data_IF_525267408317
#
_entry.id   IF_525267408317
#
_cell.length_a   1.000
_cell.length_b   1.000
_cell.length_c   1.000
_cell.angle_alpha   90.00
_cell.angle_beta   90.00
_cell.angle_gamma   90.00
#
_symmetry.space_group_name_H-M   'P 1'
#
loop_
_entity.id
_entity.type
_entity.pdbx_description
1 polymer ?
#
# COMPACT_ATOMS: atom_id res chain seq x y z
N UNK A 1 -6.81 -20.91 -24.44
CA UNK A 1 -7.07 -20.10 -23.90
C UNK A 1 -6.42 -19.39 -22.20
N UNK A 2 -5.78 -19.21 -21.99
CA UNK A 2 -5.66 -18.88 -20.83
C UNK A 2 -5.97 -17.90 -20.25
N UNK A 3 -6.82 -18.67 -19.29
CA UNK A 3 -7.64 -17.57 -18.67
C UNK A 3 -7.56 -16.56 -17.56
N UNK A 4 -7.52 -15.75 -17.55
CA UNK A 4 -6.84 -14.56 -17.29
C UNK A 4 -7.08 -14.83 -15.45
N UNK A 5 -6.47 -15.34 -14.67
CA UNK A 5 -6.82 -15.63 -13.17
C UNK A 5 -6.84 -13.88 -12.38
N UNK A 6 -7.99 -14.04 -12.02
CA UNK A 6 -8.32 -12.76 -11.36
C UNK A 6 -7.98 -12.82 -9.89
N UNK A 7 -6.92 -12.06 -9.91
CA UNK A 7 -5.84 -11.97 -8.46
C UNK A 7 -6.31 -11.16 -6.73
N UNK A 8 -7.11 -10.12 -7.04
CA UNK A 8 -7.98 -9.60 -6.22
C UNK A 8 -9.11 -9.54 -6.20
N UNK A 9 -9.98 -9.81 -5.74
CA UNK A 9 -11.58 -9.92 -6.03
C UNK A 9 -12.69 -9.35 -4.96
N UNK A 10 -13.34 -8.57 -4.65
CA UNK A 10 -14.34 -8.36 -3.64
C UNK A 10 -15.74 -8.39 -3.99
N UNK A 11 -16.51 -9.01 -3.02
CA UNK A 11 -17.56 -9.47 -3.61
C UNK A 11 -19.08 -8.87 -2.13
N UNK A 12 -19.72 -8.32 -2.91
CA UNK A 12 -21.20 -7.59 -2.14
C UNK A 12 -21.19 -6.89 -1.11
N UNK A 13 -19.74 -5.97 -1.23
CA UNK A 13 -18.93 -5.04 0.08
C UNK A 13 -19.87 -4.11 -0.29
N UNK A 14 -20.72 -4.34 0.94
CA UNK A 14 -21.87 -2.65 1.47
C UNK A 14 -20.35 -1.97 2.64
N UNK A 15 -20.36 -0.58 2.70
CA UNK A 15 -19.60 0.01 3.48
C UNK A 15 -21.39 0.91 4.51
N UNK A 16 -20.76 1.01 5.76
CA UNK A 16 -21.76 1.88 6.37
C UNK A 16 -21.03 2.94 7.37
N UNK A 17 -21.16 4.23 7.27
CA UNK A 17 -20.96 5.24 8.11
C UNK A 17 -22.00 5.00 9.44
N UNK A 18 -21.45 4.59 10.28
CA UNK A 18 -22.07 4.49 11.81
C UNK A 18 -22.78 5.72 12.25
N UNK A 19 -21.53 6.75 12.05
CA UNK A 19 -22.32 8.03 12.75
C UNK A 19 -23.54 8.77 12.06
N UNK A 20 -23.37 8.59 10.41
CA UNK A 20 -24.33 9.22 9.79
C UNK A 20 -26.10 8.38 9.71
N UNK A 21 -25.15 7.40 9.67
CA UNK A 21 -26.08 5.86 9.50
C UNK A 21 -26.10 5.58 8.04
N UNK A 22 -25.66 6.27 7.01
CA UNK A 22 -25.62 6.50 6.14
C UNK A 22 -24.55 5.69 5.28
N UNK A 23 -25.19 4.27 4.41
CA UNK A 23 -24.66 3.78 3.12
C UNK A 23 -23.80 4.30 2.33
N UNK A 24 -22.24 4.11 2.01
CA UNK A 24 -21.33 4.19 1.09
C UNK A 24 -22.42 3.73 -0.18
N UNK A 25 -21.53 4.23 -1.38
CA UNK A 25 -22.42 3.58 -2.78
C UNK A 25 -21.80 2.09 -2.85
N UNK A 26 -22.94 1.04 -3.20
CA UNK A 26 -22.61 0.13 -3.59
C UNK A 26 -23.91 -0.98 -3.01
N UNK A 27 -24.04 -2.20 -3.32
CA UNK A 27 -23.08 -3.26 -2.91
C UNK A 27 -21.74 -3.03 -4.11
N UNK A 28 -20.16 -3.13 -3.85
CA UNK A 28 -19.32 -3.34 -4.65
C UNK A 28 -18.69 -4.44 -5.06
N UNK A 29 -18.84 -5.07 -6.31
CA UNK A 29 -18.09 -6.51 -6.95
C UNK A 29 -17.35 -6.19 -7.88
N UNK A 30 -16.28 -6.23 -7.73
CA UNK A 30 -15.01 -6.47 -8.73
C UNK A 30 -13.93 -7.56 -8.53
N UNK A 31 -13.36 -7.36 -9.62
CA UNK A 31 -12.03 -8.20 -9.50
C UNK A 31 -11.05 -7.70 -10.45
N UNK A 32 -10.23 -8.23 -10.12
CA UNK A 32 -8.55 -7.13 -10.70
C UNK A 32 -7.78 -8.31 -10.90
N UNK A 33 -7.07 -8.71 -12.52
CA UNK A 33 -6.22 -9.60 -12.34
C UNK A 33 -4.78 -9.28 -12.54
N UNK A 34 -4.18 -10.12 -12.06
CA UNK A 34 -2.56 -10.17 -11.93
C UNK A 34 -1.94 -9.32 -13.05
N UNK A 35 -1.09 -8.21 -12.61
CA UNK A 35 -0.65 -7.10 -13.29
C UNK A 35 -1.48 -6.18 -13.86
N UNK A 36 -2.99 -6.67 -13.74
CA UNK A 36 -4.19 -5.17 -13.91
C UNK A 36 -4.09 -3.87 -12.75
N UNK A 37 -4.68 -3.01 -13.55
CA UNK A 37 -4.79 -1.94 -12.94
C UNK A 37 -5.97 -1.38 -12.86
N UNK A 38 -6.36 -0.86 -12.05
CA UNK A 38 -8.11 -0.16 -11.60
C UNK A 38 -7.67 0.76 -11.06
N UNK A 39 -8.60 2.07 -11.33
CA UNK A 39 -8.34 3.06 -11.08
C UNK A 39 -9.87 2.99 -10.82
N UNK A 40 -9.82 4.07 -9.26
CA UNK A 40 -11.38 4.21 -8.33
C UNK A 40 -11.85 5.77 -8.64
N UNK A 41 -12.45 6.19 -9.37
CA UNK A 41 -12.49 7.73 -9.30
C UNK A 41 -14.46 8.13 -8.96
N UNK A 42 -13.95 9.18 -8.47
CA UNK A 42 -15.54 9.66 -8.01
C UNK A 42 -15.00 11.25 -7.18
N UNK A 43 -15.96 11.69 -7.02
CA UNK A 43 -15.81 12.67 -5.70
C UNK A 43 -15.25 12.63 -4.57
N UNK A 44 -15.01 13.59 -3.60
CA UNK A 44 -14.53 13.98 -2.50
C UNK A 44 -15.52 13.46 -1.63
N UNK A 45 -15.34 12.61 -0.69
CA UNK A 45 -16.03 12.30 0.40
C UNK A 45 -17.36 10.84 -0.02
N UNK A 46 -16.88 10.58 -1.21
CA UNK A 46 -17.54 9.23 -1.42
C UNK A 46 -17.36 7.95 -1.06
N UNK A 47 -16.08 8.10 -0.32
CA UNK A 47 -15.84 6.37 0.87
C UNK A 47 -14.59 5.91 -0.17
N UNK A 48 -13.81 6.56 -1.17
CA UNK A 48 -12.68 5.86 -1.68
C UNK A 48 -11.73 5.34 -0.40
N UNK A 49 -11.18 6.30 0.27
CA UNK A 49 -10.36 6.45 1.05
C UNK A 49 -11.10 4.98 2.03
N UNK A 50 -12.31 5.06 2.78
CA UNK A 50 -12.74 3.96 3.64
C UNK A 50 -12.77 2.82 2.63
N UNK A 51 -13.06 2.61 1.45
CA UNK A 51 -12.77 1.24 0.64
C UNK A 51 -11.19 0.71 0.60
N UNK A 52 -10.33 1.98 0.30
CA UNK A 52 -8.79 1.53 0.43
C UNK A 52 -8.31 0.94 1.77
N UNK A 53 -8.60 1.61 2.89
CA UNK A 53 -8.72 1.39 4.66
C UNK A 53 -9.62 0.14 4.73
N UNK A 54 -10.57 -0.47 4.12
CA UNK A 54 -10.98 -2.03 4.54
C UNK A 54 -10.28 -2.54 3.76
N UNK A 55 -9.71 -2.48 2.75
CA UNK A 55 -9.17 -3.44 2.18
C UNK A 55 -7.82 -3.79 2.86
N UNK A 56 -7.38 -3.05 3.52
CA UNK A 56 -5.50 -2.84 4.08
C UNK A 56 -6.18 -3.34 5.46
N UNK A 57 -7.40 -3.77 5.98
CA UNK A 57 -7.80 -3.59 7.30
C UNK A 57 -7.78 -2.67 8.12
N UNK A 58 -7.54 -1.68 7.75
CA UNK A 58 -7.64 0.02 8.89
C UNK A 58 -8.26 0.35 8.81
N UNK A 59 -9.93 -0.29 8.33
CA UNK A 59 -11.28 0.51 8.65
C UNK A 59 -11.26 1.13 9.96
N UNK A 60 -11.42 2.66 9.83
CA UNK A 60 -11.70 3.34 10.76
C UNK A 60 -12.64 3.23 11.53
N UNK A 61 -12.50 3.85 12.78
CA UNK A 61 -13.63 3.92 13.70
C UNK A 61 -14.81 5.04 13.04
N UNK A 62 -15.94 4.52 13.73
CA UNK A 62 -17.01 4.80 12.74
C UNK A 62 -17.89 4.42 11.06
N UNK A 63 -16.97 3.18 11.24
CA UNK A 63 -17.38 2.76 9.75
C UNK A 63 -17.55 1.25 10.23
N UNK A 64 -18.66 0.40 9.16
CA UNK A 64 -19.07 -0.93 9.20
C UNK A 64 -18.64 -1.10 7.69
N UNK A 65 -18.75 -2.81 7.72
CA UNK A 65 -17.97 -3.65 6.47
C UNK A 65 -18.76 -4.70 6.38
N UNK A 66 -19.67 -4.90 5.35
CA UNK A 66 -19.72 -6.08 5.34
C UNK A 66 -19.80 -6.97 3.76
N UNK A 67 -19.26 -7.55 3.47
CA UNK A 67 -18.47 -8.47 2.58
C UNK A 67 -17.45 -9.21 2.08
N UNK A 68 -16.65 -9.88 1.35
CA UNK A 68 -15.58 -10.35 0.94
C UNK A 68 -14.43 -9.98 0.45
N UNK A 69 -13.01 -9.99 0.83
CA UNK A 69 -12.14 -9.65 0.14
C UNK A 69 -11.71 -10.57 -0.11
N UNK A 70 -10.66 -11.40 -1.25
CA UNK A 70 -10.15 -12.51 -1.89
C UNK A 70 -8.64 -11.73 -2.28
N UNK A 71 -7.89 -12.66 -2.11
CA UNK A 71 -6.40 -12.55 -2.90
C UNK A 71 -5.77 -13.65 -2.99
N UNK A 72 -5.29 -14.08 -4.64
CA UNK A 72 -4.71 -15.63 -4.59
C UNK A 72 -5.31 -16.18 -4.50
N UNK A 73 -6.94 -16.76 -4.01
CA UNK A 73 -7.20 -17.50 -3.61
C UNK A 73 -7.69 -17.74 -1.98
N UNK A 74 -6.96 -16.48 -1.32
CA UNK A 74 -7.21 -16.24 0.32
C UNK A 74 -8.45 -15.58 0.71
N UNK A 75 -9.72 -15.84 1.57
CA UNK A 75 -10.12 -14.90 1.66
C UNK A 75 -9.18 -13.83 2.98
N UNK A 76 -9.37 -12.79 2.86
CA UNK A 76 -8.43 -11.65 3.84
C UNK A 76 -9.35 -11.04 4.54
N UNK A 77 -11.24 -10.69 4.52
CA UNK A 77 -11.62 -9.46 4.77
C UNK A 77 -11.28 -9.84 6.39
N UNK A 78 -11.58 -10.84 7.13
CA UNK A 78 -11.14 -11.34 8.58
C UNK A 78 -9.63 -11.20 9.37
N UNK A 79 -8.51 -10.86 8.34
CA UNK A 79 -7.18 -11.05 8.62
C UNK A 79 -7.03 -9.65 9.10
N UNK A 80 -5.79 -9.63 10.03
CA UNK A 80 -5.36 -8.21 10.62
C UNK A 80 -4.19 -7.89 8.98
N UNK A 81 -4.30 -6.78 9.37
CA UNK A 81 -2.78 -5.67 8.15
C UNK A 81 -2.24 -6.26 8.08
N UNK A 82 -1.63 -7.34 8.76
CA UNK A 82 -0.16 -7.50 8.90
C UNK A 82 -0.35 -8.83 7.59
N UNK A 83 -1.23 -9.44 7.71
CA UNK A 83 -1.41 -10.76 6.88
C UNK A 83 -2.05 -10.75 5.66
N UNK A 84 -2.66 -9.60 5.31
CA UNK A 84 -2.98 -9.12 3.98
C UNK A 84 -1.81 -9.62 3.31
N UNK A 85 -1.08 -9.18 2.94
CA UNK A 85 -0.23 -9.21 2.25
C UNK A 85 -0.65 -7.83 1.17
N UNK A 86 -1.15 -6.65 1.20
CA UNK A 86 -1.54 -5.84 0.52
C UNK A 86 -0.75 -4.83 1.16
N UNK A 87 -0.21 -3.94 0.17
CA UNK A 87 0.82 -2.83 0.17
C UNK A 87 -0.33 -1.72 0.10
N UNK A 88 0.17 -0.44 0.93
CA UNK A 88 -0.61 0.78 0.42
C UNK A 88 0.60 2.22 0.50
N UNK A 89 0.53 2.69 -0.58
CA UNK A 89 1.51 4.31 -0.66
C UNK A 89 -0.02 5.67 -0.32
N UNK A 90 -0.05 6.00 0.21
CA UNK A 90 -0.41 7.08 0.61
C UNK A 90 0.66 8.23 0.21
N UNK A 91 -0.72 9.16 -0.41
CA UNK A 91 -0.44 10.67 -0.63
C UNK A 91 0.86 11.34 0.52
N UNK A 92 1.09 10.80 1.65
CA UNK A 92 2.32 11.33 2.28
C UNK A 92 3.07 10.30 2.55
N UNK A 93 4.57 10.27 2.62
CA UNK A 93 5.70 9.29 2.42
C UNK A 93 5.94 8.84 3.65
N UNK A 94 5.19 8.94 4.77
CA UNK A 94 4.98 8.33 5.77
C UNK A 94 6.34 7.52 5.98
N UNK A 95 7.53 8.23 6.33
CA UNK A 95 8.68 7.76 6.72
C UNK A 95 8.94 7.99 8.19
N UNK A 96 9.50 7.00 9.10
CA UNK A 96 9.53 7.18 10.26
C UNK A 96 11.25 8.02 10.47
N UNK A 97 10.56 9.21 11.26
CA UNK A 97 11.72 10.54 11.49
C UNK A 97 12.60 10.51 11.84
N UNK A 98 12.81 9.45 12.99
CA UNK A 98 14.07 8.88 14.10
C UNK A 98 14.76 7.71 13.45
N UNK A 99 14.09 7.05 11.92
CA UNK A 99 14.78 6.49 11.47
C UNK A 99 15.81 6.96 10.12
N UNK A 100 16.94 6.52 9.59
CA UNK A 100 17.56 6.60 8.60
C UNK A 100 16.76 6.27 7.29
N UNK A 101 16.97 6.44 6.22
CA UNK A 101 16.36 5.50 5.45
C UNK A 101 17.04 4.42 5.12
N UNK A 102 17.78 3.64 5.43
CA UNK A 102 18.52 2.23 5.02
C UNK A 102 17.55 1.99 6.87
N UNK A 103 17.05 2.22 7.46
CA UNK A 103 15.99 1.97 9.09
C UNK A 103 15.08 1.78 8.21
N UNK A 104 14.42 2.93 7.88
CA UNK A 104 13.03 2.90 7.30
C UNK A 104 12.56 1.68 6.48
N UNK A 105 13.99 1.32 5.05
CA UNK A 105 13.88 0.23 4.54
C UNK A 105 14.16 -1.04 4.76
N UNK A 106 14.71 -1.10 5.80
CA UNK A 106 15.11 -2.33 6.84
C UNK A 106 13.64 -3.08 7.69
N UNK A 107 12.62 -1.97 7.79
CA UNK A 107 11.59 -1.86 8.50
C UNK A 107 10.96 -2.79 8.00
N UNK A 108 10.47 -2.90 6.69
CA UNK A 108 9.77 -3.33 5.73
C UNK A 108 10.20 -5.08 5.30
N UNK A 109 10.99 -5.50 5.72
CA UNK A 109 12.23 -6.57 5.38
C UNK A 109 11.24 -7.64 5.71
N UNK A 110 10.68 -8.97 5.23
CA UNK A 110 10.08 -9.68 5.74
C UNK A 110 10.85 -10.88 6.06
N UNK A 111 10.12 -12.12 7.35
CA UNK A 111 11.18 -13.13 7.48
C UNK A 111 13.20 -12.83 7.54
N UNK A 112 13.60 -11.65 7.98
CA UNK A 112 14.86 -11.49 8.39
C UNK A 112 15.42 -11.43 9.59
N UNK A 113 14.44 -12.13 10.16
CA UNK A 113 15.43 -12.22 11.70
C UNK A 113 16.65 -13.29 11.82
N UNK A 114 16.57 -13.86 10.80
CA UNK A 114 17.94 -15.30 10.37
C UNK A 114 18.62 -14.60 9.64
N UNK A 115 18.13 -13.23 8.55
CA UNK A 115 19.38 -13.09 7.32
C UNK A 115 20.60 -12.10 8.61
N UNK A 116 21.52 -12.00 8.55
CA UNK A 116 22.43 -11.39 9.43
C UNK A 116 22.12 -9.89 8.94
N UNK A 117 22.77 -9.50 10.09
CA UNK A 117 22.53 -7.87 9.67
C UNK A 117 23.65 -7.45 8.47
N UNK A 118 24.68 -8.00 8.36
CA UNK A 118 25.34 -7.50 6.73
C UNK A 118 24.08 -7.86 5.73
N UNK A 119 23.56 -8.85 5.52
CA UNK A 119 23.05 -9.49 4.40
C UNK A 119 21.84 -8.30 4.67
N UNK A 120 20.96 -7.88 5.37
CA UNK A 120 20.12 -6.68 4.92
C UNK A 120 20.57 -5.77 4.48
N UNK A 121 21.54 -5.04 5.26
CA UNK A 121 22.21 -3.59 4.52
C UNK A 121 22.50 -4.04 3.70
N UNK A 122 23.31 -4.86 2.30
CA UNK A 122 24.02 -5.14 1.26
C UNK A 122 22.35 -4.82 0.40
N UNK A 123 21.33 -5.75 0.59
CA UNK A 123 19.88 -5.72 -0.09
C UNK A 123 19.32 -4.91 -0.15
N UNK A 124 18.98 -3.51 0.96
CA UNK A 124 18.78 -2.32 0.57
C UNK A 124 20.18 -1.62 0.02
N UNK A 125 21.56 -1.52 0.14
CA UNK A 125 21.85 -0.64 -0.79
C UNK A 125 21.80 -1.35 -2.07
N UNK A 126 21.62 -2.61 -2.36
CA UNK A 126 21.34 -2.66 -3.98
C UNK A 126 20.04 -2.18 -4.45
N UNK A 127 19.10 -2.21 -3.67
CA UNK A 127 17.96 -0.98 -3.98
C UNK A 127 17.55 -0.33 -3.99
N UNK A 128 18.86 0.85 -3.09
CA UNK A 128 18.79 2.08 -3.39
C UNK A 128 20.10 2.60 -4.56
N UNK A 129 21.09 1.52 -4.75
CA UNK A 129 21.31 1.79 -6.26
C UNK A 129 20.50 1.42 -7.32
N UNK A 130 19.46 0.34 -7.18
CA UNK A 130 19.10 0.60 -8.38
C UNK A 130 17.63 1.82 -8.68
N UNK A 131 17.44 2.19 -7.75
CA UNK A 131 16.39 3.41 -7.39
C UNK A 131 17.45 4.48 -8.15
N UNK A 132 18.71 4.90 -7.99
CA UNK A 132 19.51 6.03 -8.72
C UNK A 132 19.56 6.76 -6.59
N UNK A 133 19.69 5.99 -5.77
CA UNK A 133 19.86 6.72 -4.51
C UNK A 133 20.82 5.58 -4.08
N UNK A 134 21.94 5.53 -4.73
CA UNK A 134 23.23 4.93 -3.70
C UNK A 134 24.00 5.84 -2.81
N UNK A 135 23.90 5.11 -1.81
CA UNK A 135 24.74 5.82 -0.69
C UNK A 135 23.57 6.69 0.32
N UNK A 136 22.51 6.56 0.15
CA UNK A 136 21.33 7.37 1.39
C UNK A 136 21.28 6.01 1.90
N UNK A 137 21.79 5.36 2.36
CA UNK A 137 21.34 4.32 3.77
C UNK A 137 21.65 4.69 4.85
N UNK A 138 22.72 5.94 5.37
CA UNK A 138 22.54 6.86 6.44
C UNK A 138 21.76 8.27 6.68
N UNK A 139 21.32 8.41 5.72
CA UNK A 139 20.65 9.99 5.33
C UNK A 139 19.57 9.78 6.42
N UNK A 140 19.21 10.70 6.53
CA UNK A 140 17.77 11.37 7.71
C UNK A 140 16.98 11.67 6.21
N UNK A 141 15.91 11.09 6.30
CA UNK A 141 14.67 11.49 5.70
C UNK A 141 14.38 12.66 5.45
N UNK A 142 14.57 13.54 6.23
CA UNK A 142 14.03 14.91 6.46
C UNK A 142 14.81 15.80 5.35
N UNK A 143 16.16 15.59 5.06
CA UNK A 143 17.43 16.10 4.46
C UNK A 143 16.94 15.68 2.79
N UNK A 144 15.95 14.92 2.58
CA UNK A 144 15.43 14.23 1.31
C UNK A 144 14.99 15.32 0.48
N UNK A 145 14.61 15.33 -0.97
CA UNK A 145 13.82 16.32 -1.81
C UNK A 145 12.39 15.34 -1.44
N UNK A 146 11.61 15.68 -1.83
CA UNK A 146 10.26 15.27 -1.62
C UNK A 146 9.85 14.02 -3.05
N UNK A 147 10.44 14.11 -4.19
CA UNK A 147 10.40 13.00 -5.00
C UNK A 147 11.43 12.08 -4.29
N UNK A 148 12.77 12.38 -3.60
CA UNK A 148 13.62 11.04 -3.23
C UNK A 148 12.46 10.51 -1.89
N UNK A 149 11.66 11.48 -1.04
CA UNK A 149 10.97 10.39 0.19
C UNK A 149 10.22 9.58 -0.47
N UNK A 150 9.14 10.32 -1.64
CA UNK A 150 8.06 9.04 -2.67
C UNK A 150 8.70 7.97 -3.05
N UNK A 151 10.10 7.96 -3.58
CA UNK A 151 10.82 6.65 -4.16
C UNK A 151 10.83 6.26 -3.21
N UNK A 152 11.58 6.65 -1.84
CA UNK A 152 11.70 5.58 -0.86
C UNK A 152 10.37 5.24 -0.25
N UNK A 153 9.46 5.75 -0.04
CA UNK A 153 8.20 5.09 0.47
C UNK A 153 7.72 4.25 -0.74
N UNK A 154 7.83 4.20 -2.01
CA UNK A 154 7.73 2.90 -2.95
C UNK A 154 8.54 1.94 -2.50
N UNK A 155 10.16 1.89 -2.82
CA UNK A 155 10.62 1.18 -2.06
C UNK A 155 10.33 0.56 -0.45
N UNK A 156 10.38 1.23 0.51
CA UNK A 156 9.64 0.35 1.69
C UNK A 156 8.74 -0.65 1.16
N UNK A 157 7.44 -0.20 0.66
CA UNK A 157 6.42 -0.78 0.16
C UNK A 157 6.82 -1.93 -0.53
N UNK A 158 7.73 -1.86 -1.86
CA UNK A 158 8.00 -3.25 -2.64
C UNK A 158 8.70 -4.39 -1.62
N UNK A 159 10.13 -3.58 -0.63
CA UNK A 159 10.80 -4.57 0.09
C UNK A 159 10.17 -5.37 0.86
N UNK A 160 8.75 -5.20 0.98
CA UNK A 160 7.36 -5.69 1.93
C UNK A 160 7.04 -7.26 1.20
N UNK A 161 7.31 -7.21 -0.33
CA UNK A 161 6.67 -8.21 -1.06
C UNK A 161 5.72 -8.39 -1.02
N UNK A 162 4.46 -7.25 -1.14
CA UNK A 162 2.99 -7.34 -1.60
C UNK A 162 2.25 -8.10 -2.45
N UNK A 163 1.12 -8.61 -2.43
CA UNK A 163 0.74 -9.16 -3.85
C UNK A 163 -0.10 -8.45 -4.37
N UNK A 164 -0.31 -7.37 -3.78
CA UNK A 164 -1.03 -6.10 -4.18
C UNK A 164 -0.59 -4.81 -3.79
N UNK A 165 -0.27 -3.98 -4.49
CA UNK A 165 -0.08 -2.41 -4.04
C UNK A 165 -1.97 -1.45 -4.23
N UNK A 166 -2.14 -0.61 -3.03
CA UNK A 166 -3.17 0.37 -3.61
C UNK A 166 -2.31 1.87 -3.52
N UNK A 167 -3.15 2.54 -3.94
CA UNK A 167 -2.25 3.85 -4.44
C UNK A 167 -3.33 4.79 -4.06
N UNK A 168 -3.51 5.95 -2.90
CA UNK A 168 -4.16 6.30 -2.00
C UNK A 168 -3.29 8.28 -2.61
N UNK A 169 -3.74 8.33 -3.71
CA UNK A 169 -3.55 9.84 -4.56
C UNK A 169 -1.77 9.84 -4.88
N UNK A 170 -1.20 9.02 -5.12
CA UNK A 170 0.28 8.92 -4.53
C UNK A 170 0.88 10.09 -5.71
N UNK A 171 0.60 10.72 -6.59
CA UNK A 171 0.81 11.37 -7.43
C UNK A 171 0.21 12.84 -7.65
N UNK A 172 -0.45 12.93 -6.79
CA UNK A 172 -1.42 14.21 -6.09
C UNK A 172 -0.29 15.50 -5.77
N UNK A 173 0.56 15.05 -5.49
CA UNK A 173 1.91 16.21 -5.31
C UNK A 173 3.27 16.70 -6.47
N UNK A 174 2.62 15.45 -7.37
CA UNK A 174 3.72 15.77 -8.35
C UNK A 174 3.22 16.92 -9.23
N UNK A 175 4.36 17.37 -9.35
CA UNK A 175 4.38 18.96 -11.03
C UNK A 175 3.49 18.43 -11.80
N UNK A 176 2.83 19.29 -12.61
CA UNK A 176 1.36 19.22 -13.49
C UNK A 176 1.76 18.93 -14.49
N UNK A 177 2.98 19.15 -14.59
CA UNK A 177 4.06 18.32 -16.52
C UNK A 177 4.02 16.88 -15.91
N UNK A 178 3.69 16.60 -15.17
CA UNK A 178 3.93 14.99 -14.84
C UNK A 178 2.68 14.26 -14.36
N UNK A 179 1.06 15.03 -14.50
CA UNK A 179 0.19 14.35 -14.31
C UNK A 179 -0.49 13.78 -16.20
#
# INVERSE_FOLDING_TARGET
>A
MSGTTVLLTIRNLHLLNTHTRQPLPGPLDFGIAAGEILTLMGPSGLGKSTLLNWIVGALPDGFQAQGELWLDGVRLDHLPTEQRRIGILFQDDLLFPHLSVGGNLAFALPGTRHAGRQQRRARIEQVLADAGLAGFYERDPHTLSGGQRARISVLRTLLAEPRAILLDEPFSRLDTELR
#
